data_IF_871019903306
#
_entry.id   IF_871019903306
#
_cell.length_a   1.000
_cell.length_b   1.000
_cell.length_c   1.000
_cell.angle_alpha   90.00
_cell.angle_beta   90.00
_cell.angle_gamma   90.00
#
_symmetry.space_group_name_H-M   'P 1'
#
loop_
_entity.id
_entity.type
_entity.pdbx_description
1 polymer ?
#
# COMPACT_ATOMS: atom_id res chain seq x y z
N UNK A 1 -13.27 -3.81 -5.06
CA UNK A 1 -12.08 -4.50 -5.40
C UNK A 1 -11.23 -4.68 -4.28
N UNK A 2 -10.45 -5.52 -4.87
CA UNK A 2 -9.10 -5.70 -3.52
C UNK A 2 -7.95 -5.29 -4.21
N UNK A 3 -7.07 -4.78 -3.76
CA UNK A 3 -5.87 -3.86 -4.29
C UNK A 3 -4.63 -4.62 -3.71
N UNK A 4 -3.94 -5.43 -4.64
CA UNK A 4 -3.01 -5.98 -4.63
C UNK A 4 -2.35 -5.86 -5.81
N UNK A 5 -0.73 -6.46 -5.53
CA UNK A 5 0.15 -6.28 -6.63
C UNK A 5 1.10 -7.39 -6.26
N UNK A 6 1.70 -8.27 -7.30
CA UNK A 6 2.77 -9.36 -7.46
C UNK A 6 4.22 -8.36 -7.22
N UNK A 7 5.01 -8.49 -6.59
CA UNK A 7 6.37 -8.41 -6.45
C UNK A 7 7.33 -8.99 -6.20
N UNK A 8 8.62 -9.25 -7.49
CA UNK A 8 9.49 -10.04 -7.38
C UNK A 8 10.96 -9.27 -7.18
N UNK A 9 11.57 -9.75 -6.42
CA UNK A 9 13.25 -8.90 -6.29
C UNK A 9 14.16 -10.16 -6.72
N UNK A 10 15.13 -10.53 -7.64
CA UNK A 10 16.18 -11.09 -7.97
C UNK A 10 17.80 -10.45 -7.31
N UNK A 11 18.67 -11.20 -6.81
CA UNK A 11 19.91 -10.96 -6.04
C UNK A 11 20.72 -11.86 -5.32
N UNK A 12 21.86 -11.67 -5.85
CA UNK A 12 23.16 -12.81 -5.03
C UNK A 12 23.19 -12.07 -3.65
N UNK A 13 24.28 -13.41 -2.79
CA UNK A 13 24.36 -12.96 -1.74
C UNK A 13 25.67 -14.30 -1.12
N UNK A 14 26.52 -13.94 -0.96
CA UNK A 14 27.65 -14.99 -0.51
C UNK A 14 27.27 -16.23 -1.72
N UNK A 15 27.35 -16.28 -2.66
CA UNK A 15 27.40 -17.23 -3.71
C UNK A 15 25.94 -17.86 -3.82
N UNK A 16 24.97 -17.30 -3.49
CA UNK A 16 23.95 -17.84 -3.24
C UNK A 16 22.87 -17.03 -4.28
N UNK A 17 22.48 -17.35 -5.31
CA UNK A 17 20.89 -16.20 -5.76
C UNK A 17 19.72 -17.27 -5.02
N UNK A 18 19.41 -15.61 -5.13
CA UNK A 18 17.83 -14.99 -4.41
C UNK A 18 16.75 -14.89 -5.97
N UNK A 19 15.74 -15.94 -5.58
CA UNK A 19 14.32 -15.21 -6.50
C UNK A 19 13.18 -15.04 -5.48
N UNK A 20 13.31 -13.85 -4.81
CA UNK A 20 11.31 -14.18 -3.83
C UNK A 20 10.58 -13.67 -4.63
N UNK A 21 9.39 -14.25 -4.56
CA UNK A 21 8.03 -13.41 -5.40
C UNK A 21 7.13 -13.74 -3.90
N UNK A 22 6.04 -12.71 -3.82
CA UNK A 22 5.26 -12.59 -2.97
C UNK A 22 4.28 -11.67 -3.92
N UNK A 23 2.85 -12.44 -3.80
CA UNK A 23 1.81 -11.68 -3.60
C UNK A 23 1.27 -10.69 -2.85
N UNK A 24 1.12 -9.46 -2.88
CA UNK A 24 1.07 -8.44 -1.68
C UNK A 24 -0.43 -8.00 -1.76
N UNK A 25 -1.14 -8.53 -0.77
CA UNK A 25 -2.44 -7.97 -0.43
C UNK A 25 -1.76 -6.43 0.65
N UNK A 26 -2.59 -5.35 -0.36
CA UNK A 26 -2.70 -4.08 -0.02
C UNK A 26 -3.58 -3.52 1.16
N UNK A 27 -4.33 -4.32 1.21
CA UNK A 27 -5.91 -3.73 2.12
C UNK A 27 -5.54 -4.60 3.43
N UNK A 28 -4.99 -5.68 3.56
CA UNK A 28 -4.80 -6.10 4.50
C UNK A 28 -4.24 -4.98 5.62
N UNK A 29 -3.42 -3.95 5.50
CA UNK A 29 -2.96 -3.57 5.67
C UNK A 29 -3.27 -2.39 6.57
N UNK A 30 -3.45 -2.37 8.28
CA UNK A 30 -4.27 -1.18 9.01
C UNK A 30 -3.78 0.47 8.64
N UNK A 31 -4.73 0.96 8.53
CA UNK A 31 -4.27 2.57 8.35
C UNK A 31 -3.66 3.16 9.34
N UNK A 32 -3.40 2.46 10.45
CA UNK A 32 -3.05 2.73 11.74
C UNK A 32 -1.31 3.27 11.39
N UNK A 33 -0.58 2.57 10.47
CA UNK A 33 0.55 3.02 10.10
C UNK A 33 0.36 3.87 8.89
N UNK A 34 0.58 4.84 9.52
CA UNK A 34 0.70 6.75 8.37
C UNK A 34 1.46 6.73 7.04
N UNK A 35 2.43 4.98 7.00
CA UNK A 35 2.87 5.07 5.67
C UNK A 35 2.48 3.73 4.93
N UNK A 36 2.31 3.59 3.57
CA UNK A 36 2.18 2.65 3.22
C UNK A 36 3.63 1.78 3.12
N UNK A 37 3.92 0.50 4.00
CA UNK A 37 4.96 -0.25 4.25
C UNK A 37 6.22 -0.42 2.91
N UNK A 38 7.08 -0.09 3.41
CA UNK A 38 8.60 -1.08 2.31
C UNK A 38 7.67 -1.94 2.26
N UNK A 39 7.75 -2.09 0.82
CA UNK A 39 7.72 -3.43 -0.08
C UNK A 39 8.98 -4.42 -0.33
N UNK A 40 9.92 -4.08 -0.34
CA UNK A 40 11.16 -5.22 0.77
C UNK A 40 10.81 -5.31 2.26
N UNK A 41 10.62 -4.58 3.29
CA UNK A 41 10.09 -5.24 4.62
C UNK A 41 9.28 -5.96 4.13
N UNK A 42 7.87 -6.09 3.27
CA UNK A 42 6.83 -7.23 3.29
C UNK A 42 7.55 -7.95 2.32
N UNK A 43 8.48 -8.40 1.34
CA UNK A 43 9.02 -9.54 0.70
C UNK A 43 10.14 -10.29 1.74
N UNK A 44 10.64 -9.19 2.63
CA UNK A 44 12.03 -9.88 3.62
C UNK A 44 11.22 -10.82 4.51
N UNK A 45 9.74 -10.10 5.08
CA UNK A 45 9.33 -10.84 6.09
C UNK A 45 7.98 -12.00 5.49
N UNK A 46 7.66 -12.04 4.21
CA UNK A 46 6.67 -13.04 3.50
C UNK A 46 8.05 -14.42 3.80
N UNK A 47 9.32 -14.01 3.15
CA UNK A 47 10.38 -15.27 3.05
C UNK A 47 11.63 -15.47 4.12
N UNK A 48 10.94 -14.78 5.35
CA UNK A 48 11.74 -15.53 6.39
C UNK A 48 13.29 -14.44 6.68
N UNK A 49 13.36 -13.34 6.18
CA UNK A 49 14.57 -12.44 5.85
C UNK A 49 14.48 -11.31 6.95
N UNK A 50 15.69 -11.72 8.11
CA UNK A 50 15.83 -10.19 9.37
C UNK A 50 16.03 -9.35 8.70
N UNK A 51 15.16 -8.22 9.01
CA UNK A 51 15.08 -6.90 8.47
C UNK A 51 16.10 -6.08 9.21
N UNK A 52 17.34 -6.52 9.90
CA UNK A 52 18.57 -6.34 10.14
C UNK A 52 19.79 -6.94 9.76
N UNK A 53 19.30 -7.95 8.95
CA UNK A 53 20.34 -8.64 8.30
C UNK A 53 21.35 -7.93 7.19
N UNK A 54 22.44 -8.30 7.19
CA UNK A 54 23.21 -8.29 5.54
C UNK A 54 22.21 -8.59 4.56
N UNK A 55 21.73 -9.89 4.87
CA UNK A 55 21.07 -10.56 3.27
C UNK A 55 20.18 -9.26 3.36
N UNK A 56 19.06 -8.82 3.86
CA UNK A 56 18.48 -7.60 3.62
C UNK A 56 19.01 -6.70 3.11
N UNK A 57 20.09 -6.13 3.55
CA UNK A 57 21.09 -4.82 2.83
C UNK A 57 21.21 -4.71 1.58
N UNK A 58 21.77 -5.81 1.54
CA UNK A 58 21.82 -6.36 -0.26
C UNK A 58 20.51 -6.52 -1.31
N UNK A 59 19.13 -7.13 -0.27
CA UNK A 59 18.25 -7.04 -0.85
C UNK A 59 17.28 -5.79 -1.28
N UNK A 60 18.03 -4.46 -0.36
CA UNK A 60 17.47 -3.06 -0.67
C UNK A 60 18.35 -2.63 -1.85
N UNK A 61 19.10 -3.02 -2.19
CA UNK A 61 19.98 -2.83 -3.50
C UNK A 61 19.12 -3.35 -4.63
N UNK A 62 18.63 -4.12 -4.74
CA UNK A 62 18.02 -5.05 -5.65
C UNK A 62 16.65 -4.15 -5.99
N UNK A 63 16.57 -4.42 -7.36
CA UNK A 63 15.30 -3.81 -7.99
C UNK A 63 14.22 -4.70 -7.58
N UNK A 64 13.03 -3.81 -7.28
CA UNK A 64 11.54 -5.34 -7.17
C UNK A 64 11.14 -4.93 -8.54
N UNK A 65 10.66 -5.94 -8.88
CA UNK A 65 9.58 -6.50 -10.28
C UNK A 65 8.39 -6.84 -9.88
N UNK A 66 7.37 -5.76 -10.28
CA UNK A 66 6.16 -5.51 -10.30
C UNK A 66 5.30 -6.03 -11.46
N UNK A 67 4.09 -6.81 -10.61
CA UNK A 67 2.82 -7.55 -12.36
C UNK A 67 1.72 -7.41 -11.61
N UNK A 68 1.16 -8.05 -12.31
CA UNK A 68 -0.67 -8.27 -11.62
C UNK A 68 -1.24 -7.03 -10.85
N UNK A 69 -0.45 -5.95 -10.61
CA UNK A 69 -1.53 -4.82 -9.53
C UNK A 69 -3.33 -4.86 -10.15
N UNK A 70 -3.43 -4.92 -9.40
CA UNK A 70 -5.52 -4.95 -8.85
C UNK A 70 -5.69 -3.80 -8.56
N UNK A 71 -7.09 -3.42 -8.80
CA UNK A 71 -7.80 -2.27 -7.80
C UNK A 71 -7.37 -1.30 -8.27
N UNK A 72 -7.02 -0.54 -7.43
CA UNK A 72 -6.11 1.01 -6.73
C UNK A 72 -5.24 0.72 -6.95
N UNK A 73 -4.56 -0.02 -7.11
CA UNK A 73 -2.69 -0.31 -7.58
C UNK A 73 -2.75 -0.40 -9.04
N UNK A 74 -3.75 -0.68 -9.58
CA UNK A 74 -3.22 -0.99 -11.34
C UNK A 74 -3.32 0.64 -11.93
N UNK A 75 -3.70 1.84 -11.05
CA UNK A 75 -3.82 3.24 -11.47
C UNK A 75 -2.59 3.44 -11.42
N UNK A 76 -1.66 2.74 -10.61
CA UNK A 76 -0.28 3.46 -10.23
C UNK A 76 0.40 2.44 -10.76
N UNK A 77 0.38 1.73 -11.24
CA UNK A 77 1.45 0.78 -12.41
C UNK A 77 1.32 0.85 -13.60
N UNK A 78 2.63 1.00 -13.77
CA UNK A 78 2.68 1.50 -15.26
C UNK A 78 4.25 0.89 -15.84
N UNK A 79 4.38 0.14 -16.80
CA UNK A 79 5.50 -0.35 -17.61
C UNK A 79 6.34 -1.40 -16.41
N UNK A 80 5.92 -2.06 -15.75
CA UNK A 80 6.73 -2.62 -14.87
C UNK A 80 6.85 -1.76 -13.68
N UNK A 81 6.75 -0.77 -13.41
CA UNK A 81 7.22 0.29 -12.23
C UNK A 81 6.02 0.81 -11.47
N UNK A 82 5.72 0.68 -10.09
CA UNK A 82 5.12 0.73 -9.17
C UNK A 82 5.64 2.14 -8.67
N UNK A 83 4.22 2.95 -8.74
CA UNK A 83 4.65 4.53 -7.90
C UNK A 83 4.32 4.19 -6.77
N UNK A 84 4.81 3.92 -6.18
CA UNK A 84 4.51 3.28 -4.63
C UNK A 84 4.09 4.63 -3.32
N UNK A 85 4.78 5.99 -3.78
CA UNK A 85 4.79 6.97 -3.68
C UNK A 85 3.71 7.31 -3.57
N UNK A 86 3.16 7.54 -4.84
CA UNK A 86 1.72 8.17 -5.02
C UNK A 86 0.56 7.34 -4.95
N UNK A 87 0.69 5.77 -5.11
CA UNK A 87 -0.25 4.90 -4.75
C UNK A 87 -0.47 5.31 -2.77
N UNK A 88 0.52 5.12 -2.19
CA UNK A 88 1.06 5.61 -0.67
C UNK A 88 -0.35 6.95 -0.48
N UNK A 89 -0.49 8.11 -1.04
CA UNK A 89 -1.02 9.05 -0.84
C UNK A 89 -2.56 9.09 -1.38
N UNK A 90 -2.27 8.02 -2.11
CA UNK A 90 -4.31 7.41 -2.64
C UNK A 90 -4.98 6.69 -1.93
N UNK A 91 -3.78 5.77 -1.24
CA UNK A 91 -4.33 4.39 -0.54
C UNK A 91 -5.20 5.14 1.02
N UNK A 92 -4.02 6.03 1.18
CA UNK A 92 -4.77 6.94 2.72
C UNK A 92 -5.48 7.52 2.38
N UNK A 93 -6.33 8.34 1.33
CA UNK A 93 -7.58 9.26 1.05
C UNK A 93 -8.70 7.74 0.98
N UNK A 94 -8.42 6.66 0.42
CA UNK A 94 -9.00 5.67 0.20
C UNK A 94 -9.60 5.04 1.24
N UNK A 95 -8.70 4.53 2.20
CA UNK A 95 -8.86 3.85 3.58
C UNK A 95 -9.37 4.73 4.08
N UNK A 96 -9.43 6.19 4.66
CA UNK A 96 -9.89 6.79 5.42
C UNK A 96 -11.39 7.23 5.06
N UNK A 97 -11.85 6.96 3.39
CA UNK A 97 -13.05 7.36 3.28
C UNK A 97 -13.86 5.98 3.16
N UNK A 98 -12.84 4.96 3.17
CA UNK A 98 -13.88 3.69 3.74
C UNK A 98 -14.37 3.32 4.77
N UNK A 99 -13.48 4.06 6.04
CA UNK A 99 -14.04 4.28 7.37
C UNK A 99 -15.18 5.78 7.82
N UNK A 100 -15.38 6.62 6.89
CA UNK A 100 -16.37 7.57 6.82
C UNK A 100 -17.59 7.03 6.36
N UNK A 101 -17.52 6.35 5.18
CA UNK A 101 -18.69 5.95 4.73
C UNK A 101 -19.94 5.43 5.74
N UNK A 102 -19.47 4.44 6.58
CA UNK A 102 -20.54 3.99 7.41
C UNK A 102 -21.26 5.38 8.35
N UNK A 103 -20.37 6.32 8.72
CA UNK A 103 -20.66 7.45 9.53
C UNK A 103 -21.07 8.31 8.30
N UNK A 104 -21.04 8.43 7.33
CA UNK A 104 -21.78 9.19 6.01
C UNK A 104 -23.06 8.72 5.68
N UNK A 105 -23.26 7.35 5.81
CA UNK A 105 -24.30 6.84 5.78
C UNK A 105 -25.44 7.33 6.93
N UNK A 106 -24.94 6.92 8.19
CA UNK A 106 -25.89 7.06 9.65
C UNK A 106 -26.12 8.48 9.60
N UNK A 107 -25.03 9.15 9.61
CA UNK A 107 -25.48 10.88 10.17
C UNK A 107 -25.59 11.81 9.11
N UNK A 108 -25.43 11.64 7.88
CA UNK A 108 -25.54 12.85 6.79
C UNK A 108 -26.88 11.97 5.77
N UNK A 109 -27.10 10.13 5.92
CA UNK A 109 -27.86 9.86 4.82
C UNK A 109 -27.51 9.41 2.87
N UNK A 110 -25.89 9.82 3.25
CA UNK A 110 -25.15 9.54 2.12
C UNK A 110 -24.94 7.86 1.79
N UNK A 111 -25.66 7.56 0.89
CA UNK A 111 -25.46 6.06 0.57
C UNK A 111 -23.84 5.76 -0.31
N UNK A 112 -23.50 6.82 -0.82
CA UNK A 112 -22.37 6.48 -1.35
C UNK A 112 -21.33 8.04 -1.62
N UNK A 113 -20.09 8.14 -0.46
CA UNK A 113 -19.80 9.11 -0.65
C UNK A 113 -18.20 9.62 -1.21
N UNK A 114 -18.08 8.51 -2.60
CA UNK A 114 -17.69 8.70 -3.53
C UNK A 114 -17.94 9.62 -4.44
N UNK A 115 -19.75 9.91 -4.37
CA UNK A 115 -20.24 10.33 -5.67
C UNK A 115 -20.43 12.10 -5.19
N UNK A 116 -19.71 12.35 -3.80
CA UNK A 116 -19.87 13.30 -3.06
C UNK A 116 -18.56 14.42 -2.47
N UNK A 117 -17.72 14.16 -3.96
CA UNK A 117 -16.60 14.86 -3.29
C UNK A 117 -15.94 15.54 -2.27
N UNK A 118 -16.63 16.90 -2.73
CA UNK A 118 -16.45 18.05 -1.70
C UNK A 118 -16.66 17.59 -0.01
N UNK A 119 -17.73 16.92 0.23
CA UNK A 119 -18.15 16.26 1.56
C UNK A 119 -16.91 15.48 2.06
N UNK A 120 -16.06 14.25 1.23
CA UNK A 120 -15.75 13.39 1.22
C UNK A 120 -14.44 13.51 1.20
N UNK A 121 -13.97 15.05 0.44
CA UNK A 121 -12.92 15.83 1.11
C UNK A 121 -12.53 16.29 2.35
N UNK A 122 -13.68 16.89 2.96
CA UNK A 122 -13.83 18.15 4.12
C UNK A 122 -13.89 17.14 5.15
N UNK A 123 -14.65 15.89 5.18
CA UNK A 123 -14.50 14.67 6.40
C UNK A 123 -13.37 13.99 6.53
N UNK A 124 -12.50 13.63 5.27
CA UNK A 124 -11.29 13.36 5.17
C UNK A 124 -10.13 14.09 5.66
N UNK A 125 -10.42 15.55 5.30
CA UNK A 125 -9.35 16.70 5.93
C UNK A 125 -9.68 16.88 7.83
N UNK A 126 -10.95 17.10 8.08
CA UNK A 126 -11.31 16.55 9.18
C UNK A 126 -10.34 15.60 10.28
N UNK A 127 -10.59 14.79 9.55
CA UNK A 127 -10.03 13.58 9.71
C UNK A 127 -8.64 13.25 10.19
N UNK A 128 -7.73 14.00 9.06
CA UNK A 128 -6.54 13.95 9.15
C UNK A 128 -5.87 14.96 10.36
N UNK A 129 -6.85 16.46 10.27
CA UNK A 129 -6.53 17.64 11.37
C UNK A 129 -6.86 16.28 12.75
N UNK A 130 -7.94 16.13 12.81
CA UNK A 130 -7.96 15.34 14.57
C UNK A 130 -6.99 14.55 14.99
N UNK A 131 -6.21 13.65 14.14
CA UNK A 131 -5.06 12.71 14.00
C UNK A 131 -3.80 13.47 14.56
N UNK A 132 -3.33 14.67 13.72
CA UNK A 132 -2.48 15.26 14.11
C UNK A 132 -2.55 16.23 15.58
N UNK A 133 -3.54 16.38 16.27
CA UNK A 133 -4.22 16.80 17.58
C UNK A 133 -3.68 15.87 18.19
#
# INVERSE_FOLDING_TARGET
>A
MKNSIDARVEFSFKGEDYDLISHIDLDARSPERASCPSLHEVLARDHHIDTISYLYEVMLEAEIEFSNAQGLAADFFSDGHFDQAAFASHWQDHQIALLLQPIAKRELNIDDLTRQADIRNALVQAYKLGRGL
#
